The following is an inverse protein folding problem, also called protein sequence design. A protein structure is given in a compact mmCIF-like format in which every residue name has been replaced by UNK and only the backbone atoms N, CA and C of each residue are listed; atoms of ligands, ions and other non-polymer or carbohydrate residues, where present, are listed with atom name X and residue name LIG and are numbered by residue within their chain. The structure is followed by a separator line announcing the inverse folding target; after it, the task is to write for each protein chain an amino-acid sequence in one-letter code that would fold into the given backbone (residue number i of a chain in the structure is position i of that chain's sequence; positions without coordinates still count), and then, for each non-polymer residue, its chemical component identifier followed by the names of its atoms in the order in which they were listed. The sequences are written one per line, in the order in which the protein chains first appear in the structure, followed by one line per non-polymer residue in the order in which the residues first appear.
data_IF_438907353011
#
_entry.id   IF_438907353011
#
_cell.length_a   1.000
_cell.length_b   1.000
_cell.length_c   1.000
_cell.angle_alpha   90.00
_cell.angle_beta   90.00
_cell.angle_gamma   90.00
#
_symmetry.space_group_name_H-M   'P 1'
#
loop_
_entity.id
_entity.type
_entity.pdbx_description
1 polymer ?
#
# COMPACT_ATOMS: atom_id res chain seq x y z
N UNK A 1 29.73 16.79 -13.84
CA UNK A 1 28.81 16.36 -12.28
C UNK A 1 27.34 16.23 -12.35
N UNK A 2 26.35 16.33 -13.64
CA UNK A 2 24.86 16.55 -13.53
C UNK A 2 24.37 15.00 -13.90
N UNK A 3 24.40 13.47 -13.67
CA UNK A 3 24.29 12.79 -13.75
C UNK A 3 23.25 12.13 -12.19
N UNK A 4 24.25 12.70 -11.14
CA UNK A 4 24.03 12.00 -10.06
C UNK A 4 22.60 12.85 -9.31
N UNK A 5 22.07 14.06 -10.08
CA UNK A 5 20.89 14.79 -9.17
C UNK A 5 19.64 14.60 -9.82
N UNK A 6 19.54 13.70 -11.15
CA UNK A 6 18.56 13.47 -11.84
C UNK A 6 17.90 12.55 -10.60
N UNK A 7 19.20 10.82 -10.83
CA UNK A 7 19.12 9.68 -10.33
C UNK A 7 18.59 9.68 -8.86
N UNK A 8 19.52 10.94 -8.31
CA UNK A 8 18.67 11.13 -6.55
C UNK A 8 17.72 11.74 -6.82
N UNK A 9 17.13 12.23 -7.70
CA UNK A 9 15.61 12.78 -7.64
C UNK A 9 14.93 11.50 -7.83
N UNK A 10 14.88 11.12 -8.77
CA UNK A 10 13.67 9.95 -9.16
C UNK A 10 13.60 8.58 -8.03
N UNK A 11 14.95 8.36 -7.29
CA UNK A 11 15.16 7.60 -5.91
C UNK A 11 14.05 8.86 -4.63
N UNK A 12 14.29 9.52 -4.75
CA UNK A 12 13.88 10.85 -3.72
C UNK A 12 11.97 10.49 -3.76
N UNK A 13 11.82 10.74 -5.29
CA UNK A 13 10.09 10.43 -5.59
C UNK A 13 9.36 9.07 -5.52
N UNK A 14 10.21 8.43 -5.48
CA UNK A 14 10.04 6.84 -5.65
C UNK A 14 9.71 6.76 -4.26
N UNK A 15 10.87 6.96 -3.25
CA UNK A 15 10.78 6.71 -1.70
C UNK A 15 9.77 7.52 -1.61
N UNK A 16 9.27 8.87 -1.86
CA UNK A 16 8.06 9.60 -1.09
C UNK A 16 6.84 8.80 -1.76
N UNK A 17 6.74 8.62 -2.93
CA UNK A 17 5.68 7.65 -3.32
C UNK A 17 5.10 6.19 -2.28
N UNK A 18 6.39 5.60 -2.06
CA UNK A 18 5.90 4.72 -1.68
C UNK A 18 5.57 4.74 -0.04
N UNK A 19 6.31 5.50 0.64
CA UNK A 19 6.11 6.48 2.23
C UNK A 19 4.56 6.86 2.54
N UNK A 20 3.91 7.38 0.89
CA UNK A 20 2.70 7.78 1.19
C UNK A 20 1.42 7.07 0.86
N UNK A 21 2.27 6.40 0.02
CA UNK A 21 1.41 4.39 -0.18
C UNK A 21 1.45 3.95 1.28
N UNK A 22 2.48 3.63 2.49
CA UNK A 22 2.59 2.82 3.46
C UNK A 22 1.16 3.77 4.25
N UNK A 23 1.52 4.77 4.56
CA UNK A 23 0.85 5.94 5.19
C UNK A 23 -0.64 5.80 4.67
N UNK A 24 -1.29 5.77 3.79
CA UNK A 24 -2.61 5.53 2.91
C UNK A 24 -3.04 4.35 3.40
N UNK A 25 -2.29 2.92 3.48
CA UNK A 25 -2.74 1.58 3.55
C UNK A 25 -2.70 1.34 5.09
N UNK A 26 -1.92 2.32 5.91
CA UNK A 26 -1.88 2.31 7.42
C UNK A 26 -3.36 2.93 7.75
N UNK A 27 -3.17 4.26 7.34
CA UNK A 27 -5.11 5.00 7.90
C UNK A 27 -5.80 4.05 7.32
N UNK A 28 -5.43 3.20 6.13
CA UNK A 28 -7.44 2.52 5.63
C UNK A 28 -7.47 1.35 6.64
N UNK A 29 -6.30 0.80 7.22
CA UNK A 29 -6.52 -0.56 8.23
C UNK A 29 -6.60 0.13 9.27
N UNK A 30 -6.50 1.06 9.76
CA UNK A 30 -7.08 2.20 11.21
C UNK A 30 -8.69 2.37 11.10
N UNK A 31 -9.22 2.60 9.85
CA UNK A 31 -10.30 3.03 9.73
C UNK A 31 -10.88 1.53 9.41
N UNK A 32 -10.79 0.13 9.11
CA UNK A 32 -11.44 -1.08 9.66
C UNK A 32 -11.33 -1.74 10.80
N UNK A 33 -10.27 -1.25 11.36
CA UNK A 33 -10.39 -1.74 13.02
C UNK A 33 -11.04 -0.95 13.98
N UNK A 34 -11.37 -0.02 13.12
CA UNK A 34 -12.44 1.17 14.12
C UNK A 34 -14.08 0.54 13.65
N UNK A 35 -14.25 0.43 12.68
CA UNK A 35 -14.67 -0.30 12.22
C UNK A 35 -15.77 -1.58 12.74
N UNK A 36 -14.45 -2.65 13.24
CA UNK A 36 -14.84 -3.53 13.77
C UNK A 36 -14.87 -3.73 15.36
N UNK A 37 -14.18 -2.50 16.00
CA UNK A 37 -13.90 -2.39 17.48
C UNK A 37 -15.51 -2.05 17.78
N UNK A 38 -15.84 -0.61 17.00
CA UNK A 38 -17.29 0.55 17.50
C UNK A 38 -18.42 -0.71 16.66
N UNK A 39 -17.96 -0.99 15.60
CA UNK A 39 -19.77 -3.15 15.75
C UNK A 39 -19.79 -3.51 16.99
N UNK A 40 -18.76 -3.79 17.69
CA UNK A 40 -18.81 -5.11 18.70
C UNK A 40 -17.95 -6.40 18.45
N UNK A 41 -17.83 -6.31 17.26
CA UNK A 41 -17.59 -7.91 16.58
C UNK A 41 -16.13 -8.64 17.39
N UNK A 42 -15.15 -7.36 18.17
CA UNK A 42 -14.22 -8.04 18.85
C UNK A 42 -14.75 -7.14 20.54
N UNK A 43 -14.20 -7.67 21.64
CA UNK A 43 -13.80 -7.19 22.55
C UNK A 43 -12.54 -6.36 23.43
N UNK A 44 -11.89 -6.08 22.10
CA UNK A 44 -10.89 -4.97 22.27
C UNK A 44 -10.34 -4.34 20.84
N UNK A 45 -9.67 -3.80 21.03
CA UNK A 45 -9.17 -2.75 19.69
C UNK A 45 -8.02 -3.56 19.13
N UNK A 46 -6.95 -3.90 19.74
CA UNK A 46 -5.46 -4.73 19.88
C UNK A 46 -6.09 -5.74 18.56
N UNK A 47 -7.10 -6.74 19.17
CA UNK A 47 -7.94 -7.55 18.08
C UNK A 47 -8.39 -7.21 16.68
N UNK A 48 -9.06 -6.17 16.97
CA UNK A 48 -9.97 -5.72 16.26
C UNK A 48 -8.64 -4.75 15.02
N UNK A 49 -7.81 -4.41 15.05
CA UNK A 49 -6.65 -4.18 14.44
C UNK A 49 -5.69 -4.92 14.12
N UNK A 50 -5.70 -6.10 14.81
CA UNK A 50 -4.46 -7.11 14.34
C UNK A 50 -5.68 -7.70 13.14
N UNK A 51 -7.17 -8.35 13.37
CA UNK A 51 -7.51 -8.92 12.52
C UNK A 51 -8.46 -7.73 10.90
N UNK A 52 -8.47 -6.65 11.25
CA UNK A 52 -8.23 -5.99 10.23
C UNK A 52 -6.98 -6.17 9.17
N UNK A 53 -5.53 -5.85 10.19
CA UNK A 53 -4.40 -5.87 9.25
C UNK A 53 -4.57 -7.24 8.33
N UNK A 54 -4.62 -8.34 8.81
CA UNK A 54 -4.72 -9.84 8.38
C UNK A 54 -5.34 -9.74 7.43
N UNK A 55 -6.67 -9.36 7.28
CA UNK A 55 -7.83 -9.52 6.71
C UNK A 55 -7.62 -8.71 5.26
N UNK A 56 -7.61 -7.03 5.83
CA UNK A 56 -6.92 -6.22 4.47
C UNK A 56 -5.80 -6.50 3.57
N UNK A 57 -4.60 -6.87 4.19
CA UNK A 57 -3.69 -7.53 3.17
C UNK A 57 -3.97 -8.99 2.43
N UNK A 58 -5.15 -9.71 2.96
CA UNK A 58 -5.16 -10.93 2.51
C UNK A 58 -4.88 -11.84 2.97
N UNK A 59 -4.12 -11.81 4.26
CA UNK A 59 -3.16 -12.80 4.51
C UNK A 59 -3.90 -14.17 5.69
N UNK A 60 -5.16 -13.59 6.01
CA UNK A 60 -5.98 -14.34 6.88
C UNK A 60 -5.62 -15.70 7.40
N UNK A 61 -4.87 -15.51 8.64
CA UNK A 61 -4.22 -16.44 9.28
C UNK A 61 -5.29 -17.67 9.94
N UNK A 62 -6.43 -16.99 9.85
CA UNK A 62 -7.60 -18.05 10.65
C UNK A 62 -7.59 -18.44 11.71
N UNK A 63 -7.04 -17.74 12.54
CA UNK A 63 -6.67 -17.34 14.25
C UNK A 63 -7.70 -16.76 14.78
N UNK A 64 -8.92 -15.86 14.04
CA UNK A 64 -9.61 -15.20 14.55
C UNK A 64 -10.62 -15.25 13.55
N UNK A 65 -11.67 -15.10 13.83
CA UNK A 65 -12.91 -15.49 12.68
C UNK A 65 -14.23 -14.25 13.50
N UNK A 66 -14.88 -14.27 12.11
CA UNK A 66 -15.93 -13.14 12.87
C UNK A 66 -17.31 -13.75 12.54
N UNK A 67 -18.18 -13.50 13.43
CA UNK A 67 -19.54 -14.44 13.70
C UNK A 67 -20.28 -14.25 12.50
N UNK A 68 -21.20 -14.94 11.89
CA UNK A 68 -21.75 -15.55 10.85
C UNK A 68 -22.15 -13.78 9.93
N UNK A 69 -22.65 -12.89 10.99
CA UNK A 69 -23.61 -11.48 10.59
C UNK A 69 -22.07 -10.16 10.14
N UNK A 70 -20.81 -10.30 11.13
CA UNK A 70 -20.18 -9.92 10.45
C UNK A 70 -19.07 -10.12 9.46
N UNK A 71 -19.37 -11.42 9.07
CA UNK A 71 -18.47 -11.92 7.81
C UNK A 71 -18.48 -10.98 6.46
N UNK A 72 -19.51 -10.50 6.27
CA UNK A 72 -19.83 -9.94 5.00
C UNK A 72 -18.82 -8.48 4.70
N UNK A 73 -18.72 -8.08 6.29
CA UNK A 73 -18.12 -6.79 6.67
C UNK A 73 -16.54 -6.46 6.36
N UNK A 74 -16.01 -8.14 6.62
CA UNK A 74 -14.86 -9.04 6.38
C UNK A 74 -14.53 -8.84 5.02
N UNK A 75 -15.05 -9.22 4.19
CA UNK A 75 -14.46 -9.53 3.05
C UNK A 75 -14.73 -8.37 2.33
N UNK A 76 -15.80 -7.38 2.56
CA UNK A 76 -15.50 -6.04 2.03
C UNK A 76 -14.13 -5.37 2.38
N UNK A 77 -13.53 -5.69 3.92
CA UNK A 77 -12.04 -5.48 4.57
C UNK A 77 -11.25 -6.00 3.38
N UNK A 78 -11.46 -7.25 3.36
CA UNK A 78 -10.75 -7.99 1.94
C UNK A 78 -10.07 -7.29 0.88
N UNK A 79 -10.90 -7.28 -0.12
CA UNK A 79 -11.54 -6.88 -1.57
C UNK A 79 -11.48 -5.09 -1.40
N UNK A 80 -11.29 -4.60 -0.25
CA UNK A 80 -11.16 -3.03 -0.43
C UNK A 80 -9.36 -3.06 0.01
N UNK A 81 -8.83 -3.83 0.28
CA UNK A 81 -7.43 -4.22 -0.06
C UNK A 81 -6.86 -4.68 -0.51
N UNK A 82 -7.45 -5.72 -1.34
CA UNK A 82 -6.83 -6.13 -2.78
C UNK A 82 -6.97 -5.19 -3.55
N UNK A 83 -7.94 -4.41 -4.05
CA UNK A 83 -8.24 -3.28 -4.98
C UNK A 83 -7.31 -1.91 -4.83
N UNK A 84 -6.74 -2.13 -3.27
CA UNK A 84 -6.34 -0.88 -2.63
C UNK A 84 -4.56 -1.48 -3.34
N UNK A 85 -4.31 -2.33 -2.79
CA UNK A 85 -2.59 -2.33 -3.06
C UNK A 85 -2.45 -3.12 -4.90
N UNK A 86 -3.71 -3.27 -5.27
CA UNK A 86 -3.59 -3.38 -7.10
C UNK A 86 -3.28 -1.89 -7.47
N UNK A 87 -4.51 -0.55 -7.06
CA UNK A 87 -4.03 0.33 -7.64
C UNK A 87 -2.45 1.11 -7.17
N UNK A 88 -1.92 1.07 -5.96
CA UNK A 88 -0.49 0.98 -5.43
C UNK A 88 0.39 0.77 -6.40
N UNK A 89 0.59 -0.34 -6.56
CA UNK A 89 1.47 -1.37 -7.53
C UNK A 89 1.02 -0.67 -9.11
N UNK A 90 0.20 0.10 -9.45
CA UNK A 90 -0.37 0.00 -11.22
C UNK A 90 0.23 1.63 -10.65
N UNK A 91 0.21 2.52 -9.82
CA UNK A 91 0.94 3.83 -9.46
C UNK A 91 1.69 3.46 -9.73
N UNK A 92 2.60 2.91 -8.97
CA UNK A 92 4.05 2.72 -9.10
C UNK A 92 5.08 2.43 -10.42
N UNK A 93 4.04 1.07 -10.34
CA UNK A 93 4.65 0.59 -12.03
C UNK A 93 4.34 2.10 -13.08
N UNK A 94 3.61 2.72 -13.34
CA UNK A 94 3.08 4.02 -13.77
C UNK A 94 4.16 5.25 -14.22
N UNK A 95 4.65 5.56 -12.38
CA UNK A 95 5.85 6.55 -11.91
C UNK A 95 7.11 6.11 -12.58
N UNK A 96 7.21 4.51 -12.13
CA UNK A 96 8.46 3.75 -12.75
C UNK A 96 8.48 4.04 -14.75
N UNK A 97 7.69 3.40 -15.35
CA UNK A 97 7.75 3.90 -16.70
C UNK A 97 7.71 5.48 -17.31
N UNK A 98 6.88 5.96 -16.77
CA UNK A 98 7.52 7.53 -16.91
C UNK A 98 8.50 8.35 -16.15
N UNK A 99 9.39 7.85 -15.60
CA UNK A 99 11.08 8.06 -15.32
C UNK A 99 12.21 7.55 -16.11
N UNK A 100 11.77 5.95 -16.18
CA UNK A 100 12.95 5.13 -17.23
C UNK A 100 12.94 6.04 -18.39
N UNK A 101 12.23 6.74 -19.07
CA UNK A 101 13.22 6.82 -20.99
C UNK A 101 14.20 8.41 -20.41
N UNK A 102 14.06 8.89 -19.41
CA UNK A 102 14.87 10.22 -18.57
C UNK A 102 16.52 9.22 -18.32
N UNK A 103 16.33 8.76 -17.88
CA UNK A 103 17.25 7.18 -17.14
C UNK A 103 18.58 7.15 -18.21
N UNK A 104 17.87 6.32 -19.58
CA UNK A 104 18.45 6.18 -20.68
C UNK A 104 19.11 6.80 -21.40
N UNK A 105 18.07 7.86 -21.57
CA UNK A 105 18.48 9.14 -22.59
C UNK A 105 19.90 10.02 -21.78
N UNK A 106 20.14 9.72 -20.67
CA UNK A 106 21.55 10.55 -19.81
C UNK A 106 22.61 9.71 -19.92
N UNK A 107 22.44 8.07 -20.22
CA UNK A 107 23.32 7.42 -19.97
C UNK A 107 24.39 7.46 -21.71
N UNK A 108 23.34 7.66 -22.79
CA UNK A 108 23.46 7.84 -24.17
C UNK A 108 24.51 9.15 -24.16
N UNK A 109 24.10 10.32 -23.58
CA UNK A 109 24.47 11.25 -23.70
C UNK A 109 25.53 12.01 -23.35
N UNK A 110 26.18 10.63 -22.36
CA UNK A 110 27.43 11.17 -21.28
C UNK A 110 28.74 9.73 -21.96
N UNK A 111 28.17 9.12 -22.98
CA UNK A 111 29.23 8.28 -23.74
C UNK A 111 29.80 8.73 -25.38
N UNK A 112 29.18 10.18 -25.33
CA UNK A 112 29.78 10.33 -26.95
C UNK A 112 30.73 11.96 -26.83
N UNK A 113 30.95 12.48 -25.47
CA UNK A 113 31.88 13.40 -25.13
C UNK A 113 32.71 12.53 -24.06
#
# INVERSE_FOLDING_TARGET
MQPARHIFRTVMLMSAGIALLIVAHTITIWFWAAGFYGSGAFSDFATSFYFSTITYTTLGYGDIVLDPDARIFGSFAAITGLLTFGLSTAFLVGLLVRILPDVFQQDQNNNIT
#
